data_IF_220239621692
#
_entry.id   IF_220239621692
#
_cell.length_a   1.000
_cell.length_b   1.000
_cell.length_c   1.000
_cell.angle_alpha   90.00
_cell.angle_beta   90.00
_cell.angle_gamma   90.00
#
_symmetry.space_group_name_H-M   'P 1'
#
loop_
_entity.id
_entity.type
_entity.pdbx_description
1 polymer ?
#
# COMPACT_ATOMS: atom_id res chain seq x y z
N UNK A 1 6.04 -5.16 -3.39
CA UNK A 1 7.49 -4.90 -3.02
C UNK A 1 7.86 -3.45 -2.91
N UNK A 2 7.53 -3.43 -1.40
CA UNK A 2 7.89 -1.48 -1.00
C UNK A 2 9.74 -1.24 -0.76
N UNK A 3 9.84 -0.55 -1.28
CA UNK A 3 11.24 0.25 -1.50
C UNK A 3 12.39 -0.89 -1.32
N UNK A 4 12.15 -1.01 -2.38
CA UNK A 4 13.83 -1.85 -3.53
C UNK A 4 14.54 -2.67 -2.99
N UNK A 5 13.90 -3.25 -1.99
CA UNK A 5 14.66 -4.74 -1.26
C UNK A 5 13.44 -6.07 -2.30
N UNK A 6 14.42 -6.52 -2.43
CA UNK A 6 13.94 -8.26 -3.36
C UNK A 6 13.03 -8.81 -2.56
N UNK A 7 11.85 -9.09 -3.36
CA UNK A 7 10.83 -10.09 -2.37
C UNK A 7 11.53 -11.30 -1.72
N UNK A 8 11.52 -11.11 -0.11
CA UNK A 8 11.68 -12.20 0.35
C UNK A 8 10.78 -12.88 1.18
N UNK A 9 10.12 -13.44 0.74
CA UNK A 9 9.15 -14.61 1.23
C UNK A 9 8.77 -15.52 2.54
N UNK A 10 10.59 -15.30 3.26
CA UNK A 10 10.19 -15.81 4.12
C UNK A 10 10.87 -14.81 5.76
N UNK A 11 11.08 -13.26 4.87
CA UNK A 11 11.27 -12.29 6.18
C UNK A 11 10.00 -11.94 6.61
N UNK A 12 8.86 -12.48 6.62
CA UNK A 12 7.58 -11.50 6.73
C UNK A 12 7.41 -10.79 6.49
N UNK A 13 6.12 -10.40 6.62
CA UNK A 13 5.56 -9.08 6.01
C UNK A 13 6.39 -8.30 7.42
N UNK A 14 6.92 -7.02 6.75
CA UNK A 14 7.26 -6.22 7.72
C UNK A 14 6.72 -5.47 8.78
N UNK A 15 5.45 -5.24 8.99
CA UNK A 15 4.49 -4.92 9.38
C UNK A 15 3.57 -6.65 10.10
N UNK A 16 2.92 -6.85 11.44
CA UNK A 16 2.30 -8.05 11.50
C UNK A 16 0.77 -7.82 11.13
N UNK A 17 0.54 -6.48 11.26
CA UNK A 17 -1.01 -6.14 10.62
C UNK A 17 -1.28 -4.99 9.97
N UNK A 18 -0.97 -5.20 8.83
CA UNK A 18 -1.22 -3.31 7.99
C UNK A 18 -2.01 -3.67 7.13
N UNK A 19 -2.93 -2.63 6.57
CA UNK A 19 -3.46 -2.30 5.60
C UNK A 19 -3.24 -1.12 4.82
N UNK A 20 -3.55 -1.41 3.02
CA UNK A 20 -3.15 -0.52 2.26
C UNK A 20 -4.36 -0.60 1.31
N UNK A 21 -4.71 0.73 1.16
CA UNK A 21 -5.82 0.99 0.35
C UNK A 21 -5.21 1.79 -0.55
N UNK A 22 -5.60 1.04 -1.75
CA UNK A 22 -5.29 1.83 -3.37
C UNK A 22 -6.24 2.61 -3.77
N UNK A 23 -6.68 4.00 -4.48
CA UNK A 23 -7.74 4.55 -5.40
C UNK A 23 -7.18 4.99 -6.29
N UNK A 24 -7.74 4.50 -7.33
CA UNK A 24 -7.64 5.44 -8.95
C UNK A 24 -8.27 6.44 -8.96
N UNK A 25 -7.87 8.03 -8.83
CA UNK A 25 -8.61 8.89 -9.26
C UNK A 25 -8.64 9.11 -10.97
N UNK A 26 -8.05 9.18 -11.53
CA UNK A 26 -8.05 9.23 -12.56
C UNK A 26 -7.65 8.21 -13.96
N UNK A 27 -8.14 7.53 -15.35
CA UNK A 27 -7.75 6.74 -16.15
C UNK A 27 -6.75 7.41 -17.39
N UNK A 28 -7.17 8.85 -17.29
CA UNK A 28 -6.01 9.19 -18.25
C UNK A 28 -5.32 11.47 -17.70
N UNK A 29 -4.20 11.03 -17.03
CA UNK A 29 -3.25 9.86 -16.69
C UNK A 29 -3.89 9.08 -16.27
N UNK A 30 -3.66 8.07 -15.77
CA UNK A 30 -3.94 6.43 -14.91
C UNK A 30 -2.90 7.10 -13.42
N UNK A 31 -3.56 8.03 -12.70
CA UNK A 31 -3.26 8.10 -11.19
C UNK A 31 -3.97 7.73 -10.37
N UNK A 32 -3.08 7.44 -9.23
CA UNK A 32 -4.07 6.93 -7.73
C UNK A 32 -3.46 7.53 -6.42
N UNK A 33 -4.07 7.37 -5.76
CA UNK A 33 -3.71 7.55 -4.22
C UNK A 33 -3.38 6.16 -3.47
N UNK A 34 -2.39 6.19 -2.36
CA UNK A 34 -2.60 5.24 -1.74
C UNK A 34 -2.58 5.31 -0.07
N UNK A 35 -3.16 5.17 0.52
CA UNK A 35 -3.28 5.15 1.91
C UNK A 35 -2.65 3.45 2.57
N UNK A 36 -2.24 4.26 3.68
CA UNK A 36 -1.31 2.91 4.43
C UNK A 36 -1.78 2.78 5.82
N UNK A 37 -1.99 2.27 6.11
CA UNK A 37 -2.35 1.77 7.93
C UNK A 37 -1.72 0.26 8.53
N UNK A 38 -1.03 0.38 9.72
CA UNK A 38 -0.64 0.08 10.64
C UNK A 38 -1.36 -0.07 11.57
N UNK A 39 -0.87 -1.44 12.30
CA UNK A 39 -2.17 -1.84 13.91
C UNK A 39 -1.33 -2.45 14.74
N UNK A 40 -1.82 -2.41 15.79
CA UNK A 40 -1.30 -2.43 17.28
C UNK A 40 -2.32 -2.41 18.10
N UNK A 41 -2.36 -3.69 18.83
CA UNK A 41 -2.99 -4.52 19.88
C UNK A 41 -2.61 -3.23 20.94
N UNK A 42 -3.45 -2.33 22.05
CA UNK A 42 -3.43 -1.53 23.10
C UNK A 42 -3.18 -2.72 23.99
N UNK A 43 -2.86 -2.46 25.26
CA UNK A 43 -2.91 -3.35 26.47
C UNK A 43 -4.59 -3.56 27.11
N UNK A 44 -5.41 -3.05 26.61
CA UNK A 44 -6.78 -3.14 26.79
C UNK A 44 -7.52 -4.40 25.33
N UNK A 45 -6.48 -4.22 24.25
CA UNK A 45 -7.03 -5.45 23.53
C UNK A 45 -8.05 -4.52 22.07
N UNK A 46 -7.72 -3.24 22.28
CA UNK A 46 -8.28 -2.59 21.38
C UNK A 46 -7.57 -2.43 19.80
N UNK A 47 -7.83 -2.91 19.16
CA UNK A 47 -6.93 -2.58 17.53
C UNK A 47 -6.66 -0.87 17.77
N UNK A 48 -5.63 -0.08 17.44
CA UNK A 48 -5.31 1.40 17.25
C UNK A 48 -4.34 1.01 15.94
N UNK A 49 -5.11 1.86 14.65
CA UNK A 49 -4.62 2.14 13.55
C UNK A 49 -3.85 3.54 13.74
N UNK A 50 -2.42 3.31 13.12
CA UNK A 50 -2.01 4.71 12.64
C UNK A 50 -1.96 4.91 11.01
N UNK A 51 -3.03 5.84 10.47
CA UNK A 51 -3.09 6.32 9.02
C UNK A 51 -1.56 7.36 8.44
N UNK A 52 -1.42 6.96 7.52
CA UNK A 52 -0.54 7.64 5.92
C UNK A 52 -0.71 7.68 5.09
N UNK A 53 -0.71 9.07 4.77
CA UNK A 53 -1.25 9.20 2.60
C UNK A 53 0.36 9.88 2.24
N UNK A 54 0.75 8.98 2.00
CA UNK A 54 2.09 9.42 0.96
C UNK A 54 2.53 10.17 0.12
N UNK A 55 2.88 11.80 -0.25
CA UNK A 55 3.21 12.07 -1.44
C UNK A 55 4.15 11.46 -2.13
N UNK A 56 3.83 10.97 -3.31
CA UNK A 56 4.82 10.27 -4.15
C UNK A 56 5.41 11.25 -4.63
N UNK A 57 6.71 11.02 -5.02
CA UNK A 57 7.93 11.38 -5.49
C UNK A 57 7.60 11.80 -6.77
N UNK A 58 6.44 11.47 -7.71
CA UNK A 58 6.15 11.80 -8.75
C UNK A 58 4.81 12.42 -9.18
N UNK A 59 4.48 12.63 -8.09
CA UNK A 59 3.27 13.46 -7.65
C UNK A 59 3.16 14.64 -7.99
N UNK A 60 3.96 15.49 -7.79
CA UNK A 60 4.28 17.02 -8.23
C UNK A 60 3.81 17.53 -6.95
N UNK A 61 4.47 17.19 -5.55
CA UNK A 61 3.50 17.86 -4.24
C UNK A 61 2.31 17.14 -4.16
N UNK A 62 1.67 16.74 -5.01
CA UNK A 62 -0.26 15.89 -5.20
C UNK A 62 0.53 14.76 -4.16
N UNK A 63 -0.92 13.71 -3.78
CA UNK A 63 -1.25 12.83 -3.40
C UNK A 63 -1.51 11.61 -3.79
N UNK A 64 -1.43 12.07 -5.47
CA UNK A 64 -1.77 11.20 -6.58
C UNK A 64 -0.56 11.03 -7.37
N UNK A 65 0.09 9.96 -8.05
CA UNK A 65 1.00 10.01 -8.79
C UNK A 65 0.46 8.54 -10.05
N UNK A 66 0.98 8.66 -10.79
CA UNK A 66 0.85 7.83 -11.99
C UNK A 66 1.88 6.33 -11.50
N UNK A 67 2.93 6.59 -10.89
CA UNK A 67 3.61 5.82 -10.12
C UNK A 67 2.78 4.80 -8.91
N UNK A 68 1.63 5.60 -8.42
CA UNK A 68 1.15 5.17 -7.76
C UNK A 68 -0.43 3.92 -8.26
N UNK A 69 -0.65 4.96 -9.60
CA UNK A 69 -1.85 3.69 -10.46
C UNK A 69 -0.90 2.64 -11.08
N UNK A 70 0.14 2.26 -11.06
CA UNK A 70 0.84 1.49 -11.27
C UNK A 70 1.20 0.39 -10.51
N UNK A 71 1.60 0.95 -9.04
CA UNK A 71 1.66 0.28 -7.89
C UNK A 71 0.41 -0.29 -7.18
N UNK A 72 -1.24 0.16 -7.95
CA UNK A 72 -2.14 -0.36 -7.39
C UNK A 72 -2.60 -1.77 -8.07
N UNK A 73 -2.11 -2.11 -9.61
CA UNK A 73 -2.15 -2.78 -10.08
C UNK A 73 -1.47 -3.80 -9.51
N UNK A 74 -0.24 -3.81 -9.45
CA UNK A 74 0.64 -4.53 -9.18
C UNK A 74 0.41 -5.21 -7.64
N UNK A 75 -0.31 -4.26 -7.05
CA UNK A 75 -0.79 -4.67 -5.70
C UNK A 75 -2.08 -5.68 -5.67
N UNK A 76 -2.85 -5.41 -6.65
CA UNK A 76 -4.09 -6.29 -7.09
C UNK A 76 -3.87 -7.70 -7.45
N UNK A 77 -3.15 -7.42 -8.77
CA UNK A 77 -2.68 -8.96 -9.30
C UNK A 77 -1.53 -9.73 -7.81
N UNK A 78 -0.87 -9.31 -7.08
CA UNK A 78 -0.41 -9.89 -6.18
C UNK A 78 -1.00 -10.16 -4.95
N UNK A 79 -2.41 -9.71 -4.39
CA UNK A 79 -3.02 -10.42 -3.67
C UNK A 79 -3.54 -11.42 -4.16
N UNK A 80 -4.22 -11.17 -5.75
CA UNK A 80 -5.15 -12.04 -5.89
C UNK A 80 -4.53 -13.62 -6.40
N UNK A 81 -2.83 -13.46 -6.67
CA UNK A 81 -2.73 -14.70 -6.73
C UNK A 81 -2.36 -15.28 -5.44
N UNK A 82 -2.04 -14.80 -4.52
CA UNK A 82 -1.24 -14.90 -2.91
C UNK A 82 -2.61 -16.00 -2.69
N UNK A 83 -4.11 -14.66 -3.12
CA UNK A 83 -5.07 -15.52 -2.13
C UNK A 83 -5.87 -16.79 -3.04
N UNK A 84 -5.59 -16.80 -4.39
CA UNK A 84 -6.31 -17.64 -4.73
C UNK A 84 -5.54 -18.74 -5.71
N UNK A 85 -4.21 -19.20 -6.00
CA UNK A 85 -3.41 -20.29 -6.76
C UNK A 85 -2.33 -20.84 -5.51
#
# INVERSE_FOLDING_TARGET
>A
QLSGKKSDAKAGLPEKAANVCYSMVNGQPEEAIMVTHTFVADPSGVLKGKGHVPKPKDGNGKFRSKGVGKALHEWFNGSMREMFS
#
